data_IF_696865741332
#
_entry.id   IF_696865741332
#
_cell.length_a   1.000
_cell.length_b   1.000
_cell.length_c   1.000
_cell.angle_alpha   90.00
_cell.angle_beta   90.00
_cell.angle_gamma   90.00
#
_symmetry.space_group_name_H-M   'P 1'
#
loop_
_entity.id
_entity.type
_entity.pdbx_description
1 polymer ?
#
# COMPACT_ATOMS: atom_id res chain seq x y z
N UNK A 1 -27.25 6.32 -21.78
CA UNK A 1 -26.86 6.64 -20.35
C UNK A 1 -28.41 6.04 -19.52
N UNK A 2 -27.97 5.63 -18.33
CA UNK A 2 -28.66 5.29 -17.84
C UNK A 2 -29.05 6.35 -16.49
N UNK A 3 -30.17 6.85 -15.90
CA UNK A 3 -30.65 7.59 -15.08
C UNK A 3 -31.49 6.93 -14.28
N UNK A 4 -31.70 6.78 -12.72
CA UNK A 4 -31.95 6.74 -12.00
C UNK A 4 -31.59 7.07 -10.46
N UNK A 5 -33.20 7.86 -9.80
CA UNK A 5 -32.52 8.12 -8.74
C UNK A 5 -33.42 6.83 -7.62
N UNK A 6 -32.03 6.16 -6.78
CA UNK A 6 -32.52 5.21 -5.72
C UNK A 6 -32.35 3.47 -6.22
N UNK A 7 -32.81 3.31 -7.19
CA UNK A 7 -32.66 2.56 -8.04
C UNK A 7 -31.54 1.35 -8.31
N UNK A 8 -31.98 0.10 -8.50
CA UNK A 8 -30.79 -1.09 -9.01
C UNK A 8 -30.95 -1.08 -10.12
N UNK A 9 -29.43 -0.63 -10.44
CA UNK A 9 -29.40 -1.01 -12.08
C UNK A 9 -28.11 -2.49 -12.61
N UNK A 10 -29.47 -3.34 -12.90
CA UNK A 10 -28.82 -4.51 -13.40
C UNK A 10 -28.67 -4.87 -14.83
N UNK A 11 -27.32 -4.90 -14.79
CA UNK A 11 -26.94 -5.28 -16.64
C UNK A 11 -26.09 -6.50 -17.09
N UNK A 12 -26.45 -7.46 -18.03
CA UNK A 12 -25.46 -8.11 -18.25
C UNK A 12 -25.06 -8.38 -20.11
N UNK A 13 -24.41 -8.23 -20.30
CA UNK A 13 -24.01 -8.33 -22.18
C UNK A 13 -22.40 -8.78 -22.02
N UNK A 14 -22.50 -8.73 -23.67
CA UNK A 14 -20.45 -9.16 -24.17
C UNK A 14 -19.75 -7.98 -24.38
N UNK A 15 -20.26 -6.57 -24.21
CA UNK A 15 -19.16 -5.33 -24.82
C UNK A 15 -20.31 -4.43 -23.49
N UNK A 16 -19.62 -3.30 -22.82
CA UNK A 16 -20.16 -2.56 -22.22
C UNK A 16 -19.25 -1.21 -22.55
N UNK A 17 -20.24 0.18 -22.89
CA UNK A 17 -19.56 1.67 -22.80
C UNK A 17 -20.77 2.30 -22.40
N UNK A 18 -21.13 2.43 -21.19
CA UNK A 18 -21.99 3.24 -20.70
C UNK A 18 -21.73 4.60 -19.45
N UNK A 19 -22.59 5.29 -19.56
CA UNK A 19 -22.76 6.45 -18.15
C UNK A 19 -23.98 5.89 -17.74
N UNK A 20 -23.83 5.42 -16.26
CA UNK A 20 -24.81 5.32 -15.18
C UNK A 20 -24.71 6.70 -14.32
N UNK A 21 -25.38 6.87 -14.06
CA UNK A 21 -26.22 8.56 -13.24
C UNK A 21 -27.16 8.28 -12.69
N UNK A 22 -27.12 7.95 -11.22
CA UNK A 22 -28.28 7.91 -10.30
C UNK A 22 -27.19 9.03 -8.64
N UNK A 23 -28.63 8.61 -7.46
CA UNK A 23 -27.67 8.87 -6.26
C UNK A 23 -28.63 7.80 -5.48
N UNK A 24 -27.65 7.24 -4.83
CA UNK A 24 -27.37 6.40 -3.84
C UNK A 24 -27.87 4.95 -4.15
N UNK A 25 -28.57 4.72 -5.66
CA UNK A 25 -28.69 3.45 -6.02
C UNK A 25 -27.60 2.42 -6.21
N UNK A 26 -28.17 0.65 -6.26
CA UNK A 26 -26.92 -0.11 -6.60
C UNK A 26 -26.58 -0.45 -8.04
N UNK A 27 -25.49 -0.77 -8.40
CA UNK A 27 -25.14 -1.01 -9.77
C UNK A 27 -24.37 -2.35 -9.97
N UNK A 28 -24.86 -2.85 -10.37
CA UNK A 28 -24.44 -4.40 -10.38
C UNK A 28 -24.56 -5.03 -12.10
N UNK A 29 -23.02 -5.06 -12.32
CA UNK A 29 -23.30 -5.66 -14.48
C UNK A 29 -21.95 -6.40 -13.88
N UNK A 30 -22.44 -7.43 -15.23
CA UNK A 30 -21.15 -8.53 -15.56
C UNK A 30 -21.01 -7.96 -17.00
N UNK A 31 -19.73 -8.36 -17.75
CA UNK A 31 -19.83 -8.45 -19.35
C UNK A 31 -18.54 -8.89 -19.59
N UNK A 32 -18.35 -9.12 -20.71
CA UNK A 32 -16.80 -9.41 -21.47
C UNK A 32 -15.79 -8.20 -21.10
N UNK A 33 -15.95 -6.74 -21.64
CA UNK A 33 -15.38 -5.89 -21.51
C UNK A 33 -16.08 -4.79 -21.30
N UNK A 34 -15.63 -3.63 -20.41
CA UNK A 34 -16.49 -2.43 -19.74
C UNK A 34 -15.50 -1.31 -20.22
N UNK A 35 -16.38 -0.20 -20.49
CA UNK A 35 -15.51 1.16 -20.37
C UNK A 35 -16.98 2.11 -19.72
N UNK A 36 -16.79 1.84 -18.53
CA UNK A 36 -17.99 2.63 -18.01
C UNK A 36 -17.61 3.58 -17.23
N UNK A 37 -19.08 4.66 -17.02
CA UNK A 37 -18.92 5.95 -16.49
C UNK A 37 -20.27 5.98 -15.24
N UNK A 38 -19.76 5.36 -13.93
CA UNK A 38 -20.73 5.89 -13.26
C UNK A 38 -20.71 6.77 -12.12
N UNK A 39 -21.47 7.51 -12.09
CA UNK A 39 -21.88 8.50 -10.90
C UNK A 39 -22.86 8.44 -9.87
N UNK A 40 -22.25 8.90 -8.83
CA UNK A 40 -23.30 8.73 -7.38
C UNK A 40 -24.18 7.36 -7.14
N UNK A 41 -23.25 6.19 -7.26
CA UNK A 41 -24.36 4.50 -7.00
C UNK A 41 -24.00 4.85 -5.27
N UNK A 42 -24.64 4.56 -4.64
CA UNK A 42 -24.72 3.76 -3.26
C UNK A 42 -23.35 1.87 -3.43
N UNK A 43 -23.10 1.32 -4.26
CA UNK A 43 -22.84 0.49 -4.08
C UNK A 43 -22.53 -0.06 -5.46
N UNK A 44 -21.98 -0.35 -5.84
CA UNK A 44 -21.12 -0.85 -7.41
C UNK A 44 -20.51 -2.42 -7.12
N UNK A 45 -21.36 -3.39 -8.50
CA UNK A 45 -20.51 -4.70 -8.29
C UNK A 45 -20.50 -5.11 -9.91
N UNK A 46 -19.05 -5.03 -10.01
CA UNK A 46 -19.06 -6.05 -11.13
C UNK A 46 -17.62 -6.81 -11.51
N UNK A 47 -18.47 -7.27 -12.23
CA UNK A 47 -17.74 -8.80 -12.89
C UNK A 47 -17.36 -8.28 -14.58
N UNK A 48 -15.81 -8.67 -14.89
CA UNK A 48 -15.60 -8.62 -16.61
C UNK A 48 -14.45 -9.39 -16.44
N UNK A 49 -13.94 -9.54 -17.84
CA UNK A 49 -12.89 -10.32 -18.06
C UNK A 49 -11.65 -8.75 -18.28
N UNK A 50 -12.33 -7.35 -18.95
CA UNK A 50 -11.50 -6.67 -19.02
C UNK A 50 -12.46 -5.27 -18.74
N UNK A 51 -12.05 -4.41 -17.99
CA UNK A 51 -12.65 -3.07 -17.50
C UNK A 51 -11.34 -2.08 -17.31
N UNK A 52 -12.16 -1.05 -17.91
CA UNK A 52 -11.77 0.22 -17.68
C UNK A 52 -12.89 1.20 -17.34
N UNK A 53 -12.94 1.54 -16.15
CA UNK A 53 -14.22 2.26 -15.28
C UNK A 53 -14.00 3.20 -14.66
N UNK A 54 -14.82 4.23 -14.68
CA UNK A 54 -14.51 5.79 -13.79
C UNK A 54 -15.91 5.58 -13.06
N UNK A 55 -15.55 5.56 -11.72
CA UNK A 55 -16.37 5.31 -10.85
C UNK A 55 -16.43 6.65 -9.71
N UNK A 56 -17.24 7.85 -9.49
CA UNK A 56 -17.38 8.61 -8.74
C UNK A 56 -18.17 8.78 -7.87
N UNK A 57 -18.21 9.27 -6.63
CA UNK A 57 -19.32 9.61 -5.26
C UNK A 57 -19.70 8.66 -4.95
N UNK A 58 -19.03 7.24 -5.07
CA UNK A 58 -19.46 5.79 -4.79
C UNK A 58 -19.64 6.05 -2.64
N UNK A 59 -20.81 6.10 -2.02
CA UNK A 59 -20.84 6.74 -0.72
C UNK A 59 -20.70 5.08 0.03
N UNK A 60 -21.22 4.08 -0.46
CA UNK A 60 -20.91 2.54 -0.06
C UNK A 60 -19.89 1.76 -0.96
N UNK A 61 -19.97 0.19 -0.65
CA UNK A 61 -19.13 -0.55 -0.98
C UNK A 61 -18.85 -0.49 -2.61
N UNK A 62 -17.56 -0.67 -3.23
CA UNK A 62 -17.15 -0.84 -4.83
C UNK A 62 -16.12 -2.30 -4.65
N UNK A 63 -17.20 -3.45 -5.17
CA UNK A 63 -16.47 -4.71 -5.87
C UNK A 63 -16.07 -5.11 -6.87
N UNK A 64 -15.17 -5.21 -7.38
CA UNK A 64 -15.00 -5.65 -8.57
C UNK A 64 -14.03 -7.17 -9.05
N UNK A 65 -14.39 -7.80 -9.38
CA UNK A 65 -13.47 -8.74 -10.20
C UNK A 65 -13.05 -8.65 -11.65
N UNK A 66 -11.75 -8.90 -12.07
CA UNK A 66 -11.75 -8.89 -13.74
C UNK A 66 -10.33 -10.09 -13.82
N UNK A 67 -9.60 -10.26 -15.06
CA UNK A 67 -8.53 -10.35 -15.39
C UNK A 67 -7.50 -9.56 -15.48
N UNK A 68 -8.01 -8.30 -16.18
CA UNK A 68 -7.82 -6.87 -16.02
C UNK A 68 -8.08 -5.94 -15.92
N UNK A 69 -7.87 -5.03 -15.46
CA UNK A 69 -8.17 -3.79 -15.06
C UNK A 69 -7.60 -2.57 -14.73
N UNK A 70 -7.75 -1.28 -15.34
CA UNK A 70 -7.41 0.20 -15.43
C UNK A 70 -8.27 1.08 -14.74
N UNK A 71 -8.75 1.36 -13.71
CA UNK A 71 -9.92 1.87 -13.03
C UNK A 71 -9.53 3.12 -12.55
N UNK A 72 -10.37 3.90 -12.70
CA UNK A 72 -10.43 5.32 -11.53
C UNK A 72 -11.47 5.54 -10.32
N UNK A 73 -11.54 5.18 -9.26
CA UNK A 73 -12.51 5.18 -8.10
C UNK A 73 -12.10 6.45 -7.34
N UNK A 74 -13.20 7.62 -7.28
CA UNK A 74 -13.21 8.45 -6.32
C UNK A 74 -14.41 8.95 -5.42
N UNK A 75 -14.06 9.35 -4.24
CA UNK A 75 -15.13 10.09 -3.13
C UNK A 75 -15.47 8.22 -2.78
N UNK A 76 -14.94 7.47 -2.83
CA UNK A 76 -15.22 6.13 -1.97
C UNK A 76 -15.28 6.55 -0.35
N UNK A 77 -16.45 6.90 0.25
CA UNK A 77 -16.67 6.53 1.65
C UNK A 77 -16.22 5.64 2.37
N UNK A 78 -16.55 4.57 1.63
CA UNK A 78 -16.90 2.77 1.93
C UNK A 78 -15.83 2.12 1.76
N UNK A 79 -15.75 0.73 1.58
CA UNK A 79 -14.85 0.07 1.01
C UNK A 79 -14.53 -0.46 -0.27
N UNK A 80 -13.59 -0.33 -0.57
CA UNK A 80 -13.09 -0.92 -1.93
C UNK A 80 -12.54 -2.36 -2.34
N UNK A 81 -13.04 -3.27 -2.54
CA UNK A 81 -12.75 -4.94 -2.77
C UNK A 81 -12.12 -4.77 -4.45
N UNK A 82 -11.24 -5.36 -4.43
CA UNK A 82 -10.68 -5.79 -5.85
C UNK A 82 -9.90 -7.35 -5.54
N UNK A 83 -10.22 -8.08 -6.99
CA UNK A 83 -9.20 -8.71 -6.98
C UNK A 83 -8.93 -8.92 -8.97
N UNK A 84 -7.38 -9.29 -9.20
CA UNK A 84 -7.44 -9.14 -10.56
C UNK A 84 -6.21 -10.24 -11.32
N UNK A 85 -6.24 -10.36 -11.98
CA UNK A 85 -4.59 -10.99 -12.50
C UNK A 85 -3.48 -9.69 -12.90
N UNK A 86 -3.98 -8.48 -13.28
CA UNK A 86 -3.50 -7.30 -13.79
C UNK A 86 -4.10 -5.80 -13.13
N UNK A 87 -3.32 -5.29 -12.30
CA UNK A 87 -4.45 -3.53 -12.07
C UNK A 87 -3.05 -2.59 -12.44
N UNK A 88 -4.08 -1.48 -12.78
CA UNK A 88 -3.67 -0.36 -12.85
C UNK A 88 -4.33 0.89 -12.20
N UNK A 89 -4.85 1.00 -11.43
CA UNK A 89 -5.86 1.63 -10.58
C UNK A 89 -5.09 2.67 -9.88
N UNK A 90 -6.10 3.55 -9.94
CA UNK A 90 -6.54 5.01 -8.71
C UNK A 90 -7.37 5.08 -7.95
N UNK A 91 -7.06 4.83 -6.76
CA UNK A 91 -7.97 4.94 -5.87
C UNK A 91 -8.10 6.64 -4.64
N UNK A 92 -8.81 7.71 -4.87
CA UNK A 92 -8.74 8.59 -3.91
C UNK A 92 -10.01 8.81 -2.75
N UNK A 93 -9.95 8.52 -1.95
CA UNK A 93 -10.57 9.43 -0.79
C UNK A 93 -11.18 8.18 -0.52
N UNK A 94 -10.87 7.24 0.18
CA UNK A 94 -11.22 6.12 1.12
C UNK A 94 -11.33 5.66 1.80
N UNK A 95 -12.23 5.06 3.08
CA UNK A 95 -12.31 4.40 3.97
C UNK A 95 -11.36 2.96 3.85
N UNK A 96 -11.49 1.95 3.74
CA UNK A 96 -10.76 0.71 3.53
C UNK A 96 -11.00 0.11 1.87
N UNK A 97 -9.37 -0.39 1.82
CA UNK A 97 -8.79 -0.83 0.49
C UNK A 97 -8.62 -2.55 0.48
N UNK A 98 -9.22 -3.15 -0.12
CA UNK A 98 -8.88 -4.47 -0.33
C UNK A 98 -8.31 -4.73 -1.50
N UNK A 99 -6.89 -4.94 -1.85
CA UNK A 99 -6.42 -5.53 -3.02
C UNK A 99 -5.80 -6.40 -3.00
N UNK A 100 -6.40 -7.39 -3.92
CA UNK A 100 -5.43 -9.27 -4.11
C UNK A 100 -5.19 -9.19 -5.84
N UNK A 101 -3.65 -9.41 -6.28
CA UNK A 101 -3.44 -9.31 -7.81
C UNK A 101 -2.13 -9.98 -7.91
N UNK A 102 -2.23 -10.84 -8.79
CA UNK A 102 -0.78 -11.57 -9.22
C UNK A 102 0.16 -10.21 -9.88
N UNK A 103 -0.48 -9.72 -10.35
CA UNK A 103 0.92 -8.05 -10.38
C UNK A 103 -0.07 -6.72 -10.60
N UNK A 104 0.84 -5.29 -10.06
CA UNK A 104 -0.69 -4.44 -9.74
C UNK A 104 0.63 -3.07 -9.78
N UNK A 105 0.13 -2.09 -10.40
CA UNK A 105 0.44 -0.23 -10.21
C UNK A 105 -0.50 0.55 -9.84
N UNK A 106 -0.65 0.26 -8.67
CA UNK A 106 -1.88 1.15 -7.98
C UNK A 106 -1.17 2.57 -7.47
N UNK A 107 -1.97 3.55 -7.75
CA UNK A 107 -2.07 4.81 -7.04
C UNK A 107 -3.21 5.37 -6.03
N UNK A 108 -3.15 5.07 -4.41
CA UNK A 108 -3.94 5.39 -3.58
C UNK A 108 -3.75 6.19 -2.61
N UNK A 109 -4.51 7.63 -2.80
CA UNK A 109 -4.77 8.83 -2.10
C UNK A 109 -5.99 8.96 -0.77
N UNK A 110 -5.47 9.25 -0.06
CA UNK A 110 -6.16 9.35 1.41
C UNK A 110 -7.45 8.04 1.66
N UNK A 111 -6.21 7.65 2.36
CA UNK A 111 -6.76 6.37 3.12
C UNK A 111 -7.08 5.99 4.69
N UNK A 112 -8.05 5.40 5.08
CA UNK A 112 -7.81 4.62 6.43
C UNK A 112 -7.14 3.87 6.68
N UNK A 113 -7.78 2.53 6.20
CA UNK A 113 -6.86 0.74 6.18
C UNK A 113 -6.91 0.36 4.74
N UNK A 114 -6.02 0.01 4.57
CA UNK A 114 -5.20 -0.22 3.12
C UNK A 114 -4.96 -1.89 3.53
N UNK A 115 -5.33 -2.90 2.88
CA UNK A 115 -4.76 -4.30 3.02
C UNK A 115 -4.82 -4.88 1.10
N UNK A 116 -3.33 -4.85 1.17
CA UNK A 116 -2.54 -5.38 -0.12
C UNK A 116 -2.10 -6.58 -0.20
N UNK A 117 -2.11 -7.68 -0.92
CA UNK A 117 -1.71 -8.99 -1.58
C UNK A 117 -1.14 -8.74 -2.71
N UNK A 118 0.08 -9.43 -3.27
CA UNK A 118 0.51 -9.91 -4.76
C UNK A 118 1.48 -10.36 -4.95
N UNK A 119 1.75 -11.38 -6.19
CA UNK A 119 3.08 -11.58 -6.21
C UNK A 119 4.20 -10.34 -6.63
N UNK A 120 3.63 -9.23 -7.45
CA UNK A 120 4.64 -8.31 -7.71
C UNK A 120 3.99 -6.88 -7.32
N UNK A 121 4.36 -5.92 -6.44
CA UNK A 121 3.79 -4.32 -5.98
C UNK A 121 4.51 -3.75 -7.14
N UNK A 122 4.24 -2.44 -7.36
CA UNK A 122 4.48 -1.38 -7.60
C UNK A 122 3.58 -0.40 -7.40
N UNK A 123 3.50 -0.05 -6.06
CA UNK A 123 2.47 0.73 -5.78
C UNK A 123 2.43 2.42 -5.07
N UNK A 124 1.71 3.46 -5.43
CA UNK A 124 2.55 4.41 -4.55
C UNK A 124 0.91 4.94 -3.24
N UNK A 125 1.14 5.21 -2.58
CA UNK A 125 0.39 5.26 -1.30
C UNK A 125 0.41 6.52 -0.46
N UNK A 126 -0.69 7.54 -0.72
CA UNK A 126 -0.45 8.81 0.27
C UNK A 126 -1.62 8.94 0.98
N UNK A 127 -1.11 9.04 1.98
CA UNK A 127 -3.05 9.28 3.30
C UNK A 127 -2.30 8.56 4.47
N UNK A 128 -3.02 8.96 5.50
CA UNK A 128 -3.09 8.65 6.93
C UNK A 128 -3.72 7.52 7.25
N UNK A 129 -3.30 6.61 8.27
CA UNK A 129 -3.96 5.27 8.33
C UNK A 129 -3.06 3.91 8.45
N UNK A 130 -3.71 2.71 8.58
CA UNK A 130 -2.93 1.43 8.38
C UNK A 130 -2.65 0.88 6.89
N UNK A 131 -1.57 0.53 6.78
CA UNK A 131 -1.11 -0.06 6.03
C UNK A 131 -0.53 -1.38 6.27
N UNK A 132 -1.51 -2.87 5.27
CA UNK A 132 -0.46 -3.85 5.52
C UNK A 132 -0.49 -4.84 3.86
N UNK A 133 1.06 -5.24 3.44
CA UNK A 133 1.23 -5.40 2.27
C UNK A 133 1.73 -7.02 2.55
N UNK A 134 1.20 -7.77 1.74
CA UNK A 134 2.07 -9.01 1.43
C UNK A 134 2.66 -9.07 0.03
N UNK A 135 3.76 -10.10 -0.37
CA UNK A 135 4.27 -9.64 -1.64
C UNK A 135 5.65 -10.61 -1.92
N UNK A 136 5.71 -10.81 -2.98
CA UNK A 136 6.93 -11.60 -3.45
C UNK A 136 8.06 -10.65 -3.73
N UNK A 137 7.37 -9.52 -4.41
CA UNK A 137 8.80 -8.64 -4.61
C UNK A 137 8.30 -6.91 -4.76
N UNK A 138 8.54 -6.03 -3.97
CA UNK A 138 7.53 -4.94 -3.80
C UNK A 138 8.50 -3.78 -3.93
N UNK A 139 8.21 -3.08 -4.89
CA UNK A 139 8.61 -1.67 -4.52
C UNK A 139 7.86 -0.39 -5.16
N UNK A 140 7.80 -0.01 -3.22
CA UNK A 140 6.38 1.02 -3.54
C UNK A 140 6.85 2.10 -2.90
N UNK A 141 6.08 3.39 -2.55
CA UNK A 141 6.19 4.83 -2.40
C UNK A 141 5.16 5.08 -1.14
N UNK A 142 5.59 4.82 0.11
CA UNK A 142 4.58 5.16 1.27
C UNK A 142 4.34 6.66 1.61
N UNK A 143 3.68 7.39 1.63
CA UNK A 143 3.70 8.51 2.41
C UNK A 143 2.96 9.30 3.31
N UNK A 144 2.80 9.52 4.27
CA UNK A 144 1.67 10.09 5.33
C UNK A 144 1.81 9.31 6.61
N UNK A 145 0.63 9.61 7.44
CA UNK A 145 1.11 9.22 9.28
C UNK A 145 0.22 7.65 9.20
N UNK A 146 0.73 7.17 10.31
CA UNK A 146 0.09 5.96 10.85
C UNK A 146 1.21 4.29 10.47
N UNK A 147 0.35 3.16 10.69
CA UNK A 147 0.71 1.78 11.03
C UNK A 147 1.35 1.46 9.49
N UNK A 148 2.18 0.82 9.35
CA UNK A 148 3.12 0.06 8.17
C UNK A 148 3.63 -1.21 8.59
N UNK A 149 2.82 -2.06 8.13
CA UNK A 149 2.91 -3.63 7.90
C UNK A 149 3.54 -4.15 6.79
N UNK A 150 4.58 -4.85 6.28
CA UNK A 150 4.67 -5.44 5.32
C UNK A 150 6.04 -6.79 5.66
N UNK A 151 5.37 -7.72 4.47
CA UNK A 151 5.91 -9.00 4.56
C UNK A 151 6.67 -8.86 2.44
N UNK A 152 8.00 -9.26 2.53
CA UNK A 152 7.82 -9.82 1.15
C UNK A 152 9.52 -10.49 1.35
N UNK A 153 9.68 -11.46 -0.15
CA UNK A 153 10.58 -11.52 -0.76
C UNK A 153 11.68 -10.98 -0.61
N UNK A 154 11.55 -9.49 -1.24
CA UNK A 154 12.63 -8.53 -1.93
C UNK A 154 11.67 -7.24 -1.85
N UNK A 155 12.22 -6.15 -1.25
CA UNK A 155 11.62 -5.33 -0.54
C UNK A 155 12.85 -4.14 -1.33
N UNK A 156 11.87 -3.12 -2.70
CA UNK A 156 12.38 -1.65 -2.24
C UNK A 156 12.07 -0.63 -2.09
N UNK A 157 11.53 -0.10 -0.87
CA UNK A 157 10.83 0.67 -0.45
C UNK A 157 11.17 2.25 -0.20
N UNK A 158 10.41 3.28 0.08
CA UNK A 158 10.98 4.71 0.44
C UNK A 158 9.64 4.94 1.32
N UNK A 159 9.53 5.04 2.49
CA UNK A 159 8.33 5.49 3.46
C UNK A 159 8.88 6.77 4.00
N UNK A 160 8.06 7.45 4.41
CA UNK A 160 8.18 8.85 4.72
C UNK A 160 6.34 9.20 5.07
N UNK A 161 6.62 9.52 6.60
CA UNK A 161 5.90 10.22 7.52
C UNK A 161 6.02 10.70 8.86
N UNK A 162 5.02 11.18 9.56
CA UNK A 162 5.40 11.51 10.92
C UNK A 162 4.28 10.83 11.86
N UNK A 163 4.79 9.88 12.86
CA UNK A 163 4.19 9.43 14.00
C UNK A 163 3.53 7.77 13.33
N UNK A 164 4.07 7.18 13.08
CA UNK A 164 3.42 5.76 12.44
C UNK A 164 4.71 4.83 12.41
N UNK A 165 4.43 3.55 13.38
CA UNK A 165 5.47 1.98 13.49
C UNK A 165 5.38 1.71 12.01
N UNK A 166 6.51 1.46 11.99
CA UNK A 166 7.07 0.09 10.46
C UNK A 166 7.70 -0.63 10.73
N UNK A 167 6.74 -1.97 10.38
CA UNK A 167 7.17 -3.11 10.80
C UNK A 167 7.62 -4.22 9.65
N UNK A 168 8.35 -4.82 9.75
CA UNK A 168 8.82 -4.81 7.82
C UNK A 168 9.97 -6.36 8.45
N UNK A 169 9.31 -7.61 7.62
CA UNK A 169 10.01 -8.82 7.21
C UNK A 169 10.64 -9.30 5.84
N UNK A 170 11.25 -9.65 5.48
CA UNK A 170 12.24 -9.86 4.01
C UNK A 170 13.29 -10.80 4.16
N UNK A 171 13.20 -11.25 2.99
CA UNK A 171 14.65 -12.08 2.76
C UNK A 171 15.78 -10.92 2.00
N UNK A 172 15.43 -9.90 1.40
CA UNK A 172 16.34 -9.33 0.90
C UNK A 172 15.55 -7.96 1.03
N UNK A 173 16.29 -6.81 1.61
CA UNK A 173 15.76 -5.37 1.75
C UNK A 173 16.75 -4.02 1.37
N UNK A 174 15.88 -3.00 0.80
CA UNK A 174 17.08 -1.88 0.59
C UNK A 174 16.14 -0.62 0.33
N UNK A 175 15.77 -0.31 1.76
CA UNK A 175 14.59 0.56 1.62
C UNK A 175 15.35 2.46 2.40
N UNK A 176 14.67 3.43 2.03
CA UNK A 176 14.51 4.47 3.20
C UNK A 176 13.57 4.63 3.76
N UNK A 177 13.73 4.82 4.85
CA UNK A 177 12.41 5.66 5.93
C UNK A 177 12.82 6.80 6.18
N UNK A 178 12.30 7.97 6.41
CA UNK A 178 12.40 9.44 7.06
C UNK A 178 10.82 9.73 7.67
N UNK A 179 11.13 10.34 9.01
CA UNK A 179 10.20 10.18 9.81
C UNK A 179 10.46 11.00 10.84
N UNK A 180 9.56 11.53 11.73
CA UNK A 180 9.48 12.24 13.10
C UNK A 180 8.94 11.03 14.24
N UNK A 181 9.37 10.38 15.20
CA UNK A 181 8.90 9.91 15.99
C UNK A 181 7.48 8.82 15.84
N UNK A 182 8.44 7.83 15.10
CA UNK A 182 7.73 6.19 14.93
C UNK A 182 8.58 5.14 15.09
N UNK A 183 8.60 3.93 15.69
CA UNK A 183 9.17 2.57 15.55
C UNK A 183 9.36 2.02 14.13
N UNK A 184 10.49 1.73 14.31
CA UNK A 184 10.78 0.89 13.04
C UNK A 184 11.00 -0.64 13.60
N UNK A 185 10.32 -1.18 13.34
CA UNK A 185 10.91 -3.16 13.50
C UNK A 185 11.01 -3.61 12.69
N UNK A 186 12.75 -4.05 12.21
CA UNK A 186 12.88 -5.00 10.82
C UNK A 186 13.82 -6.25 11.43
N UNK A 187 13.15 -7.45 10.23
CA UNK A 187 13.77 -8.47 10.39
C UNK A 187 13.92 -8.73 8.69
N UNK A 188 15.35 -9.26 8.80
CA UNK A 188 15.85 -9.96 7.52
C UNK A 188 16.94 -10.76 7.02
N UNK A 189 17.45 -11.09 6.30
CA UNK A 189 18.35 -12.23 6.23
C UNK A 189 19.78 -11.15 5.49
N UNK A 190 19.60 -10.42 4.75
CA UNK A 190 20.33 -8.85 4.37
C UNK A 190 19.11 -7.77 4.17
N UNK A 191 19.71 -6.80 4.68
CA UNK A 191 19.59 -5.16 4.51
C UNK A 191 20.79 -4.19 4.35
N UNK A 192 19.94 -3.07 3.41
CA UNK A 192 20.72 -1.63 2.85
C UNK A 192 19.60 -0.74 2.84
N UNK A 193 19.91 -0.06 4.09
CA UNK A 193 18.58 0.89 4.46
C UNK A 193 19.63 2.49 5.18
N UNK A 194 18.53 3.31 4.70
CA UNK A 194 19.00 4.48 5.05
C UNK A 194 17.65 4.60 5.61
N UNK A 195 18.00 4.94 7.41
CA UNK A 195 16.96 5.59 8.58
C UNK A 195 17.04 7.16 8.94
N UNK A 196 16.22 7.99 8.64
CA UNK A 196 16.14 9.64 9.51
C UNK A 196 15.23 9.90 9.80
N UNK A 197 15.38 10.38 10.97
CA UNK A 197 14.29 10.83 11.73
C UNK A 197 14.38 10.73 13.28
N UNK A 198 13.69 12.07 14.23
CA UNK A 198 13.98 12.20 15.74
C UNK A 198 12.33 11.08 16.16
N UNK A 199 12.56 10.58 16.98
CA UNK A 199 11.98 10.08 18.34
C UNK A 199 11.10 8.59 18.53
N UNK A 200 11.52 8.01 17.65
CA UNK A 200 11.02 6.63 17.99
C UNK A 200 12.30 5.35 17.80
N UNK A 201 12.00 4.66 18.57
CA UNK A 201 13.10 3.00 18.35
C UNK A 201 13.15 3.07 17.23
N UNK A 202 14.54 2.17 17.07
CA UNK A 202 14.96 1.27 16.15
C UNK A 202 15.30 -0.05 16.39
N UNK A 203 14.36 -1.22 15.66
CA UNK A 203 14.83 -2.64 16.91
C UNK A 203 14.95 -3.65 14.83
N UNK A 204 16.15 -4.12 14.86
CA UNK A 204 16.81 -4.46 13.73
C UNK A 204 17.37 -5.79 13.87
N UNK A 205 16.72 -6.96 13.24
CA UNK A 205 17.89 -8.20 13.46
C UNK A 205 17.60 -8.69 12.11
N UNK A 206 19.47 -9.24 11.33
CA UNK A 206 19.78 -9.58 10.45
C UNK A 206 20.86 -10.41 10.15
N UNK A 207 20.76 -11.11 9.35
CA UNK A 207 22.39 -12.08 9.05
C UNK A 207 22.85 -10.87 8.48
N UNK A 208 23.22 -9.96 7.88
CA UNK A 208 23.94 -9.02 6.67
C UNK A 208 23.35 -7.45 7.12
N UNK A 209 23.98 -6.66 7.06
CA UNK A 209 23.46 -5.34 7.68
C UNK A 209 24.47 -4.33 6.86
N UNK A 210 23.93 -2.96 6.24
CA UNK A 210 24.42 -1.98 5.59
C UNK A 210 23.68 -0.70 5.88
N UNK A 211 23.41 0.14 6.78
CA UNK A 211 22.61 0.63 7.07
C UNK A 211 23.61 2.09 7.45
N UNK A 212 22.83 3.20 7.28
CA UNK A 212 22.70 4.55 7.55
C UNK A 212 21.58 4.72 8.75
N UNK A 213 21.76 5.23 9.82
CA UNK A 213 21.00 6.02 11.01
C UNK A 213 21.33 7.29 10.93
N UNK A 214 20.46 8.11 11.05
CA UNK A 214 20.29 9.14 11.33
C UNK A 214 19.26 10.13 12.38
N UNK A 215 19.72 10.39 13.51
CA UNK A 215 18.53 11.36 14.21
C UNK A 215 17.97 10.84 15.19
N UNK A 216 17.76 9.59 15.61
CA UNK A 216 17.35 8.69 16.39
C UNK A 216 17.27 9.80 17.56
N UNK A 217 16.26 9.86 18.35
CA UNK A 217 15.74 10.64 19.27
C UNK A 217 15.47 8.60 20.77
N UNK A 218 15.20 7.82 20.41
CA UNK A 218 14.79 6.99 20.53
C UNK A 218 16.29 6.04 21.13
N UNK A 219 15.60 4.54 20.98
CA UNK A 219 16.61 3.59 21.02
C UNK A 219 17.10 2.77 20.03
N UNK A 220 18.33 2.39 19.75
CA UNK A 220 18.60 1.64 18.46
C UNK A 220 18.93 0.47 19.02
N UNK A 221 18.39 -1.00 18.47
CA UNK A 221 18.85 -1.93 19.29
C UNK A 221 19.42 -2.63 17.87
N UNK A 222 20.21 -2.96 17.59
CA UNK A 222 20.32 -3.94 16.51
C UNK A 222 21.50 -5.31 16.76
N UNK A 223 21.19 -6.57 16.10
CA UNK A 223 21.55 -7.80 16.30
C UNK A 223 21.95 -8.07 14.73
N UNK A 224 23.28 -8.41 14.59
CA UNK A 224 23.45 -8.79 13.24
C UNK A 224 25.35 -10.27 13.23
N UNK A 225 25.37 -10.93 11.85
CA UNK A 225 26.14 -11.73 11.80
C UNK A 225 27.39 -11.08 11.27
N UNK A 226 27.13 -10.21 10.72
CA UNK A 226 28.04 -9.11 9.56
C UNK A 226 26.94 -7.39 9.40
N UNK A 227 28.43 -6.59 9.85
CA UNK A 227 27.32 -5.16 9.62
C UNK A 227 28.45 -4.55 9.53
N UNK A 228 28.13 -3.30 8.61
CA UNK A 228 28.79 -2.40 8.35
C UNK A 228 27.81 -0.88 8.04
N UNK A 229 27.83 -0.29 9.70
CA UNK A 229 26.51 0.53 9.53
C UNK A 229 27.37 1.87 10.16
N UNK A 230 26.84 3.08 9.88
CA UNK A 230 27.11 4.29 10.18
C UNK A 230 25.59 5.33 10.79
N UNK A 231 26.36 5.59 12.02
CA UNK A 231 25.02 5.70 12.73
C UNK A 231 25.34 7.22 13.94
N UNK A 232 24.65 7.96 13.33
CA UNK A 232 24.64 9.48 13.66
C UNK A 232 23.73 10.07 14.51
N UNK A 233 24.09 10.56 15.25
CA UNK A 233 22.95 11.89 15.92
C UNK A 233 21.93 10.60 17.10
N UNK A 234 22.36 9.84 18.11
CA UNK A 234 21.72 9.06 18.55
C UNK A 234 21.72 9.91 19.95
N UNK A 235 20.10 10.59 20.15
CA UNK A 235 19.56 11.25 21.67
C UNK A 235 19.51 10.50 22.68
N UNK A 236 19.18 8.97 21.98
CA UNK A 236 19.67 7.48 23.04
C UNK A 236 19.97 6.99 22.97
N UNK A 237 19.70 5.68 24.21
CA UNK A 237 21.16 4.91 24.33
C UNK A 237 20.96 3.25 23.35
N UNK A 238 21.95 3.04 22.76
CA UNK A 238 22.24 2.15 21.12
C UNK A 238 23.06 1.02 22.40
N UNK A 239 22.27 -0.04 22.03
CA UNK A 239 22.55 -1.91 22.15
C UNK A 239 23.00 -2.20 20.51
N UNK A 240 24.23 -3.34 20.72
CA UNK A 240 24.74 -3.94 19.63
C UNK A 240 25.28 -4.92 19.79
N UNK A 241 24.90 -5.98 18.72
CA UNK A 241 25.62 -7.57 19.19
C UNK A 241 25.99 -7.46 17.77
N UNK A 242 27.47 -7.78 17.51
CA UNK A 242 27.55 -8.21 16.49
C UNK A 242 29.02 -9.54 16.43
N UNK A 243 28.66 -10.85 15.41
CA UNK A 243 29.67 -11.89 15.33
C UNK A 243 30.98 -10.74 14.40
N UNK A 244 31.01 -9.87 13.73
CA UNK A 244 31.70 -9.20 12.84
C UNK A 244 31.71 -7.42 12.51
N UNK A 245 32.18 -7.10 12.72
CA UNK A 245 31.89 -5.53 12.30
C UNK A 245 33.20 -5.21 11.64
N UNK A 246 32.70 -3.70 10.95
CA UNK A 246 33.54 -2.66 10.07
C UNK A 246 33.03 -1.80 10.13
N UNK A 247 33.40 -0.67 10.33
CA UNK A 247 33.63 1.09 10.73
C UNK A 247 33.66 1.56 9.32
N UNK A 248 32.43 2.28 8.60
CA UNK A 248 32.74 3.17 7.53
C UNK A 248 33.15 4.04 8.36
N UNK A 249 34.59 5.00 8.21
CA UNK A 249 34.88 6.21 7.74
C UNK A 249 34.40 7.35 7.53
#
# INVERSE_FOLDING_TARGET
MIRGAGGEVIEDSRRKSNMIRGAGGKVIEDSRRKSNMIRGAGNVIEVSRRKSNMIRGAGGEVIEDSRRKSNMIRGAGGEVIEDSKRKNNMIRGAGKVIEDSRRKSNMIRGAGKVIEDSRRKNNMIRGAGKVIEDSRRKNNMIRGAGKVIEDSRRKNNMIRGAGGEVIEDSRRKSNMIRGAGGDVIEDSRRKSNMIRGAGGDVIEDSRRKSNMIRGAGGEVIEDSRRKNNMIRGAGGEMLEDSRRKSDMR
#
